data_IF_263103335926
#
_entry.id   IF_263103335926
#
_cell.length_a   1.000
_cell.length_b   1.000
_cell.length_c   1.000
_cell.angle_alpha   90.00
_cell.angle_beta   90.00
_cell.angle_gamma   90.00
#
_symmetry.space_group_name_H-M   'P 1'
#
loop_
_entity.id
_entity.type
_entity.pdbx_description
1 polymer ?
#
# COMPACT_ATOMS: atom_id res chain seq x y z
N UNK A 1 16.35 1.66 -15.53
CA UNK A 1 16.50 2.37 -14.44
C UNK A 1 16.14 3.32 -14.66
N UNK A 2 14.62 3.84 -15.29
CA UNK A 2 14.04 5.58 -15.56
C UNK A 2 13.84 5.75 -14.87
N UNK A 3 13.04 6.94 -14.91
CA UNK A 3 11.97 7.92 -13.63
C UNK A 3 10.70 6.90 -14.25
N UNK A 4 10.51 6.76 -15.32
CA UNK A 4 9.25 5.75 -15.88
C UNK A 4 9.15 4.76 -14.73
N UNK A 5 9.93 3.96 -14.71
CA UNK A 5 10.14 2.60 -13.52
C UNK A 5 9.97 3.54 -12.18
N UNK A 6 10.03 4.32 -11.64
CA UNK A 6 9.77 4.87 -10.72
C UNK A 6 8.03 5.22 -10.19
N UNK A 7 8.04 5.67 -11.50
CA UNK A 7 6.34 6.38 -11.01
C UNK A 7 5.56 5.29 -11.77
N UNK A 8 6.28 3.98 -12.22
CA UNK A 8 5.04 2.76 -12.39
C UNK A 8 5.07 1.99 -11.16
N UNK A 9 6.07 1.93 -10.47
CA UNK A 9 6.37 1.17 -9.13
C UNK A 9 5.57 2.12 -8.42
N UNK A 10 5.67 3.60 -7.91
CA UNK A 10 5.01 4.60 -7.33
C UNK A 10 3.05 4.29 -7.60
N UNK A 11 2.91 4.38 -8.90
CA UNK A 11 1.34 3.93 -8.90
C UNK A 11 0.78 2.48 -8.43
N UNK A 12 1.54 1.72 -8.73
CA UNK A 12 1.29 0.24 -8.51
C UNK A 12 1.02 0.12 -6.73
N UNK A 13 2.08 0.61 -5.77
CA UNK A 13 2.36 0.73 -5.04
C UNK A 13 0.81 1.84 -4.08
N UNK A 14 0.64 2.79 -4.93
CA UNK A 14 -0.62 3.58 -4.37
C UNK A 14 -1.96 2.81 -4.85
N UNK A 15 -1.56 2.16 -5.78
CA UNK A 15 -2.88 1.28 -6.18
C UNK A 15 -3.24 -0.08 -5.14
N UNK A 16 -2.23 -0.87 -4.86
CA UNK A 16 -2.01 -1.65 -3.30
C UNK A 16 -2.53 -1.07 -2.65
N UNK A 17 -2.46 0.02 -2.30
CA UNK A 17 -2.29 0.81 -0.52
C UNK A 17 -4.48 0.95 -0.63
N UNK A 18 -4.82 1.85 -2.01
CA UNK A 18 -6.18 1.98 -1.62
C UNK A 18 -6.86 0.19 -1.77
N UNK A 19 -6.49 -0.45 -2.76
CA UNK A 19 -6.88 -1.80 -2.54
C UNK A 19 -6.97 -2.58 -1.27
N UNK A 20 -5.66 -2.72 -0.85
CA UNK A 20 -5.91 -3.19 0.50
C UNK A 20 -7.18 -2.31 1.60
N UNK A 21 -7.17 -1.06 1.81
CA UNK A 21 -8.01 -0.15 2.72
C UNK A 21 -9.35 -0.55 2.17
N UNK A 22 -9.61 -0.58 1.00
CA UNK A 22 -11.02 -0.85 0.34
C UNK A 22 -11.59 -1.78 0.62
N UNK A 23 -10.69 -3.00 0.37
CA UNK A 23 -11.17 -4.46 0.52
C UNK A 23 -11.16 -4.93 2.11
N UNK A 24 -10.48 -4.66 2.85
CA UNK A 24 -10.20 -4.56 3.90
C UNK A 24 -11.57 -4.29 5.01
N UNK A 25 -11.66 -2.97 4.64
CA UNK A 25 -12.74 -1.85 5.05
C UNK A 25 -13.88 -2.87 4.50
N UNK A 26 -14.16 -3.00 3.47
CA UNK A 26 -15.44 -3.83 3.18
C UNK A 26 -15.70 -5.15 3.84
N UNK A 27 -14.68 -6.25 4.16
CA UNK A 27 -14.98 -6.70 4.65
C UNK A 27 -15.14 -7.08 6.28
N UNK A 28 -14.22 -6.32 7.01
CA UNK A 28 -14.52 -5.64 8.44
C UNK A 28 -16.32 -5.46 8.58
N UNK A 29 -16.61 -4.40 7.97
CA UNK A 29 -18.26 -4.10 7.55
C UNK A 29 -18.99 -5.36 7.15
N UNK A 30 -18.74 -6.66 6.50
CA UNK A 30 -19.10 -7.31 6.24
C UNK A 30 -19.21 -8.39 7.75
N UNK A 31 -17.94 -9.03 8.08
CA UNK A 31 -18.21 -9.63 9.44
C UNK A 31 -18.62 -9.26 10.14
N UNK A 32 -18.78 -7.71 10.63
CA UNK A 32 -19.47 -7.08 11.99
C UNK A 32 -21.07 -6.97 11.51
N UNK A 33 -21.77 -7.13 10.10
CA UNK A 33 -22.81 -7.33 9.82
C UNK A 33 -22.99 -8.67 10.16
N UNK A 34 -22.61 -9.75 10.15
CA UNK A 34 -22.62 -11.07 10.32
C UNK A 34 -22.36 -11.43 11.81
N UNK A 35 -22.03 -10.64 12.50
CA UNK A 35 -21.60 -10.74 14.12
C UNK A 35 -20.81 -11.82 13.93
N UNK A 36 -19.57 -11.68 13.39
CA UNK A 36 -18.55 -12.58 13.37
C UNK A 36 -17.49 -11.54 14.06
N UNK A 37 -17.22 -11.79 15.48
CA UNK A 37 -16.44 -11.15 16.24
C UNK A 37 -14.89 -10.98 15.45
N UNK A 38 -14.62 -9.94 14.57
CA UNK A 38 -13.09 -10.11 13.90
C UNK A 38 -12.22 -9.18 15.12
N UNK A 39 -11.50 -9.65 14.67
CA UNK A 39 -9.48 -9.05 15.34
C UNK A 39 -9.58 -7.96 14.13
N UNK A 40 -9.69 -6.53 15.06
CA UNK A 40 -8.91 -5.65 13.65
C UNK A 40 -7.76 -6.35 12.69
N UNK A 41 -7.68 -6.39 12.09
CA UNK A 41 -6.94 -6.77 10.95
C UNK A 41 -5.97 -5.47 10.75
N UNK A 42 -4.74 -5.29 11.20
CA UNK A 42 -3.82 -4.06 10.62
C UNK A 42 -3.01 -4.30 9.52
N UNK A 43 -2.82 -3.93 8.24
CA UNK A 43 -2.10 -4.39 7.43
C UNK A 43 -0.71 -3.34 7.55
N UNK A 44 0.16 -3.82 6.74
CA UNK A 44 1.38 -3.14 6.91
C UNK A 44 1.06 -1.92 5.70
N UNK A 45 1.80 -1.38 6.58
CA UNK A 45 2.35 0.47 5.48
C UNK A 45 3.25 -0.08 4.52
N UNK A 46 3.27 0.07 2.96
CA UNK A 46 4.48 -0.65 2.59
C UNK A 46 5.43 0.92 2.48
N UNK A 47 4.47 1.91 3.15
CA UNK A 47 5.96 3.21 2.87
C UNK A 47 7.25 2.74 3.16
N UNK A 48 7.99 2.16 3.47
CA UNK A 48 9.56 1.74 3.62
C UNK A 48 9.53 1.48 2.29
N UNK A 49 9.11 0.59 1.58
CA UNK A 49 9.41 0.30 -0.26
C UNK A 49 9.22 1.70 -0.58
N UNK A 50 8.75 2.64 -0.17
CA UNK A 50 8.44 3.73 -1.32
C UNK A 50 10.19 4.46 -0.92
N UNK A 51 10.15 4.60 0.84
CA UNK A 51 11.15 5.48 0.87
C UNK A 51 12.85 4.62 0.51
N UNK A 52 12.74 3.31 0.39
CA UNK A 52 13.84 2.80 0.07
C UNK A 52 13.98 3.32 -1.47
N UNK A 53 13.27 3.06 -2.61
CA UNK A 53 13.05 3.85 -3.53
C UNK A 53 13.54 5.10 -3.97
N UNK A 54 12.55 5.57 -3.37
CA UNK A 54 13.16 7.20 -3.34
C UNK A 54 14.86 7.49 -3.02
N UNK A 55 15.70 6.66 -1.67
CA UNK A 55 16.56 6.66 -1.47
C UNK A 55 17.56 5.99 -2.14
N UNK A 56 17.17 5.14 -3.41
CA UNK A 56 17.99 4.93 -4.28
C UNK A 56 18.21 5.65 -5.87
N UNK A 57 17.25 6.78 -5.66
CA UNK A 57 17.10 7.01 -6.82
C UNK A 57 17.37 8.76 -6.37
N UNK A 58 17.47 9.26 -5.13
CA UNK A 58 18.21 10.64 -4.67
C UNK A 58 19.32 10.74 -5.22
N UNK A 59 20.32 9.60 -4.75
CA UNK A 59 21.59 10.00 -5.00
C UNK A 59 22.08 9.70 -6.81
N UNK A 60 20.69 9.53 -7.32
CA UNK A 60 21.30 9.26 -8.56
C UNK A 60 20.91 10.36 -9.67
N UNK A 61 19.73 11.41 -8.76
CA UNK A 61 19.25 12.66 -9.15
C UNK A 61 20.14 13.94 -9.29
N UNK A 62 21.78 13.49 -8.38
CA UNK A 62 22.27 14.39 -7.67
C UNK A 62 23.96 14.05 -8.40
#
# INVERSE_FOLDING_TARGET
>A
NSFEQFCTNYCNEKLQQFFNERIIKEEQLLYEKEGLGLKKISYIDNQDCIGMLIKIFLPSLF
#
